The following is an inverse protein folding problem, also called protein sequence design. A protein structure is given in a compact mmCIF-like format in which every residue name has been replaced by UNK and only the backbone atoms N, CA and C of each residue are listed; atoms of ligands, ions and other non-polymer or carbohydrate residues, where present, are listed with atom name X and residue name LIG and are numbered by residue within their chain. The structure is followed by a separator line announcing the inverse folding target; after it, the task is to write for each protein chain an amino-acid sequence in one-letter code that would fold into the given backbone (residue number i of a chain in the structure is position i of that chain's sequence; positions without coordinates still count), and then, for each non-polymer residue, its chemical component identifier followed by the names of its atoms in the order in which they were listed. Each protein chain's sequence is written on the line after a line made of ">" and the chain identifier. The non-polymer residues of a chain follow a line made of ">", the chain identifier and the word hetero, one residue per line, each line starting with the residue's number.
data_IF_110651757386
#
_entry.id   IF_110651757386
#
_cell.length_a   1.000
_cell.length_b   1.000
_cell.length_c   1.000
_cell.angle_alpha   90.00
_cell.angle_beta   90.00
_cell.angle_gamma   90.00
#
_symmetry.space_group_name_H-M   'P 1'
#
loop_
_entity.id
_entity.type
_entity.pdbx_description
1 polymer ?
#
# COMPACT_ATOMS: atom_id res chain seq x y z
N UNK A 1 8.59 -2.48 -4.65
CA UNK A 1 7.59 -3.28 -5.45
C UNK A 1 7.05 -2.69 -6.37
N UNK A 2 7.13 -3.07 -7.88
CA UNK A 2 6.53 -2.93 -9.34
C UNK A 2 5.86 -4.43 -9.33
N UNK A 3 4.27 -4.04 -9.66
CA UNK A 3 3.42 -4.89 -10.31
C UNK A 3 2.34 -4.96 -11.16
N UNK A 4 1.51 -5.58 -11.44
CA UNK A 4 0.67 -4.88 -12.72
C UNK A 4 -1.10 -5.33 -11.26
N UNK A 5 -2.17 -4.16 -11.80
CA UNK A 5 -3.29 -4.18 -11.42
C UNK A 5 -4.12 -5.84 -11.94
N UNK A 6 -4.98 -6.30 -11.47
CA UNK A 6 -4.88 -5.95 -9.79
C UNK A 6 -4.23 -6.76 -8.80
N UNK A 7 -2.74 -7.07 -9.25
CA UNK A 7 -2.69 -8.06 -8.00
C UNK A 7 -1.49 -6.76 -6.74
N UNK A 8 -1.06 -5.74 -7.67
CA UNK A 8 -0.24 -4.83 -6.76
C UNK A 8 -1.30 -4.41 -5.89
N UNK A 9 -2.37 -3.69 -6.10
CA UNK A 9 -3.19 -3.30 -5.34
C UNK A 9 -3.93 -4.21 -4.29
N UNK A 10 -3.99 -5.80 -4.44
CA UNK A 10 -4.49 -6.54 -3.66
C UNK A 10 -3.31 -6.90 -2.78
N UNK A 11 -2.14 -6.74 -2.95
CA UNK A 11 -0.92 -7.11 -2.33
C UNK A 11 -0.89 -6.14 -1.09
N UNK A 12 -0.67 -5.08 -1.78
CA UNK A 12 -1.08 -3.61 -0.46
C UNK A 12 -2.07 -3.47 0.37
N UNK A 13 -3.44 -4.13 -0.05
CA UNK A 13 -4.27 -3.98 1.19
C UNK A 13 -4.33 -5.21 1.59
N UNK A 14 -3.48 -6.75 1.61
CA UNK A 14 -3.10 -7.62 2.04
C UNK A 14 -2.60 -7.54 3.03
N UNK A 15 -1.03 -6.64 2.70
CA UNK A 15 0.17 -6.97 3.93
C UNK A 15 -0.28 -5.54 4.59
N UNK A 16 -1.27 -4.63 4.82
CA UNK A 16 -1.95 -3.81 5.55
C UNK A 16 -2.60 -4.22 6.31
N UNK A 17 -2.24 -3.68 7.58
CA UNK A 17 -3.04 -3.77 8.86
C UNK A 17 -4.96 -3.66 8.76
N UNK A 18 -5.08 -3.32 7.54
CA UNK A 18 -7.00 -2.80 7.67
C UNK A 18 -7.41 -1.45 8.05
N UNK A 19 -5.62 -0.46 8.28
CA UNK A 19 -6.13 0.41 9.01
C UNK A 19 -5.38 1.62 7.81
N UNK A 20 -5.66 2.81 7.61
CA UNK A 20 -5.23 3.82 7.20
C UNK A 20 -5.54 4.68 7.26
N UNK A 21 -4.90 6.34 6.81
CA UNK A 21 -5.39 7.08 7.15
C UNK A 21 -6.39 8.19 6.24
N UNK A 22 -7.44 8.90 6.59
CA UNK A 22 -8.05 9.35 5.56
C UNK A 22 -7.73 9.38 4.28
N UNK A 23 -6.62 10.05 4.31
CA UNK A 23 -5.75 10.31 2.55
C UNK A 23 -5.25 9.14 1.98
N UNK A 24 -5.12 7.93 2.65
CA UNK A 24 -4.87 6.88 1.72
C UNK A 24 -6.10 5.73 1.70
N UNK A 25 -7.04 6.08 1.92
CA UNK A 25 -8.79 5.31 1.93
C UNK A 25 -8.99 4.68 0.36
N UNK A 26 -8.72 5.84 -0.76
CA UNK A 26 -8.64 5.79 -1.86
C UNK A 26 -7.87 4.29 -2.65
N UNK A 27 -6.99 4.08 -1.96
CA UNK A 27 -6.37 2.89 -1.80
C UNK A 27 -6.74 1.54 -1.99
N UNK A 28 -7.79 1.75 -1.52
CA UNK A 28 -8.40 0.47 -1.49
C UNK A 28 -9.72 0.25 -2.20
N UNK A 29 -10.05 1.48 -2.57
CA UNK A 29 -10.95 1.32 -4.13
C UNK A 29 -10.31 0.91 -5.51
N UNK A 30 -9.28 2.29 -5.42
CA UNK A 30 -9.06 1.56 -6.79
C UNK A 30 -6.86 2.04 -6.65
N UNK A 31 -6.53 1.80 -7.33
CA UNK A 31 -4.64 1.89 -7.52
C UNK A 31 -4.75 2.00 -8.94
N UNK A 32 -4.89 3.13 -9.46
CA UNK A 32 -4.75 3.10 -11.28
C UNK A 32 -3.10 3.40 -11.58
N UNK A 33 -2.90 3.00 -12.75
CA UNK A 33 -1.65 2.95 -13.04
C UNK A 33 -0.73 4.01 -13.00
N UNK A 34 0.75 3.60 -12.15
CA UNK A 34 1.43 4.85 -12.26
C UNK A 34 1.45 5.30 -10.21
N UNK A 35 0.12 5.04 -9.60
CA UNK A 35 0.07 5.03 -8.26
C UNK A 35 1.05 4.31 -7.85
N UNK A 36 1.69 5.03 -6.56
CA UNK A 36 2.71 4.12 -5.59
C UNK A 36 1.69 4.36 -4.25
N UNK A 37 2.07 3.56 -3.31
CA UNK A 37 2.41 3.50 -2.00
C UNK A 37 2.87 3.25 -0.75
N UNK A 38 3.18 3.37 0.02
CA UNK A 38 4.21 3.57 1.27
C UNK A 38 3.57 3.15 2.68
N UNK A 39 4.25 1.95 2.92
CA UNK A 39 3.59 0.83 4.14
C UNK A 39 5.11 0.61 5.23
N UNK A 40 4.07 0.96 6.51
CA UNK A 40 5.32 0.85 7.22
C UNK A 40 5.40 -0.70 7.72
N UNK A 41 6.80 -1.24 7.84
CA UNK A 41 6.85 -2.84 8.59
C UNK A 41 7.93 -2.60 9.64
N UNK A 42 6.77 -2.80 10.97
CA UNK A 42 7.99 -2.86 12.12
C UNK A 42 8.76 -3.73 12.32
N UNK A 43 9.27 -4.56 11.88
CA UNK A 43 10.01 -5.59 11.51
C UNK A 43 11.95 -5.36 11.47
N UNK A 44 12.76 -5.96 11.92
CA UNK A 44 14.45 -6.52 11.78
C UNK A 44 15.02 -7.19 10.93
N UNK A 45 14.04 -7.49 10.21
CA UNK A 45 14.41 -8.76 9.08
C UNK A 45 13.13 -8.85 8.15
N UNK A 46 13.57 -8.94 7.10
CA UNK A 46 12.36 -9.17 6.08
C UNK A 46 11.30 -10.80 5.78
N UNK A 47 12.22 -11.80 6.34
CA UNK A 47 11.73 -12.45 6.98
C UNK A 47 10.51 -13.01 7.84
N UNK A 48 10.63 -11.71 8.69
CA UNK A 48 9.48 -11.57 9.39
C UNK A 48 7.91 -10.67 9.01
N UNK A 49 8.71 -10.34 7.69
CA UNK A 49 6.85 -9.63 7.07
C UNK A 49 5.65 -11.28 6.71
N UNK A 50 4.54 -10.31 7.40
CA UNK A 50 3.11 -10.83 7.12
C UNK A 50 2.24 -10.30 7.27
N UNK A 51 1.36 -10.75 6.81
CA UNK A 51 0.01 -10.54 5.99
C UNK A 51 -0.63 -9.43 7.05
N UNK A 52 -1.45 -8.81 6.97
CA UNK A 52 -1.71 -7.64 7.89
C UNK A 52 -0.92 -7.13 8.83
N UNK A 53 0.93 -7.17 8.77
CA UNK A 53 1.96 -6.44 9.52
C UNK A 53 2.28 -5.26 9.38
N UNK A 54 1.47 -4.77 8.13
CA UNK A 54 2.03 -3.22 7.57
C UNK A 54 0.80 -2.44 8.06
N UNK A 55 1.58 -1.14 8.50
CA UNK A 55 0.95 0.32 8.59
C UNK A 55 0.88 1.04 7.10
N UNK A 56 -0.73 1.43 6.98
CA UNK A 56 -0.61 2.28 5.13
C UNK A 56 -0.37 3.62 5.55
N UNK A 57 0.85 4.04 5.39
CA UNK A 57 1.84 4.93 5.69
C UNK A 57 1.53 6.86 4.86
N UNK A 58 1.12 5.83 3.33
CA UNK A 58 0.87 6.99 2.01
C UNK A 58 0.83 6.38 0.55
N UNK A 59 -0.32 7.28 0.19
CA UNK A 59 -0.33 6.66 -0.80
C UNK A 59 -0.84 7.64 -1.84
N UNK A 60 -0.32 8.21 -3.33
CA UNK A 60 -0.17 9.00 -4.44
C UNK A 60 -0.55 8.12 -5.56
N UNK A 61 -1.66 9.47 -6.27
CA UNK A 61 -1.83 9.10 -7.85
C UNK A 61 -0.76 9.98 -8.65
N UNK A 62 -0.25 9.34 -9.67
CA UNK A 62 0.59 10.64 -10.49
C UNK A 62 -0.06 12.29 -11.06
N UNK A 63 -1.05 12.05 -11.13
CA UNK A 63 -2.25 13.56 -10.97
C UNK A 63 -2.26 14.39 -9.76
N UNK A 64 -1.43 13.74 -8.61
CA UNK A 64 -1.78 14.38 -7.26
C UNK A 64 0.00 14.81 -6.84
N UNK A 65 0.67 14.88 -7.71
CA UNK A 65 2.51 15.33 -8.09
C UNK A 65 2.72 16.67 -8.26
N UNK A 66 1.92 17.34 -9.15
CA UNK A 66 2.25 18.62 -9.27
C UNK A 66 1.97 19.79 -8.08
#
# INVERSE_FOLDING_TARGET
>A
MIGHQPGVGAFARKLSDGTAKPSCTRAFQRFPTGAAAVLDLEIDDWAQADWGGARFHAFAAPKELT
#
